data_IF_309684998340
#
_entry.id   IF_309684998340
#
_cell.length_a   1.000
_cell.length_b   1.000
_cell.length_c   1.000
_cell.angle_alpha   90.00
_cell.angle_beta   90.00
_cell.angle_gamma   90.00
#
_symmetry.space_group_name_H-M   'P 1'
#
loop_
_entity.id
_entity.type
_entity.pdbx_description
1 polymer ?
#
# COMPACT_ATOMS: atom_id res chain seq x y z
N UNK A 1 -8.29 -20.40 -15.14
CA UNK A 1 -8.46 -21.15 -13.89
C UNK A 1 -8.05 -20.23 -12.86
N UNK A 2 -8.19 -19.66 -12.04
CA UNK A 2 -7.66 -18.71 -11.30
C UNK A 2 -7.42 -19.36 -10.08
N UNK A 3 -6.48 -20.41 -10.01
CA UNK A 3 -5.48 -20.60 -9.00
C UNK A 3 -4.33 -19.82 -8.56
N UNK A 4 -4.26 -19.36 -7.61
CA UNK A 4 -3.19 -18.32 -6.62
C UNK A 4 -2.00 -19.26 -7.72
N UNK A 5 -1.12 -18.29 -7.41
CA UNK A 5 0.03 -18.18 -7.76
C UNK A 5 1.17 -19.17 -6.90
N UNK A 6 0.75 -18.89 -5.24
CA UNK A 6 1.66 -19.81 -4.50
C UNK A 6 0.63 -21.36 -4.00
N UNK A 7 -0.33 -21.33 -4.72
CA UNK A 7 -0.76 -22.99 -5.07
C UNK A 7 -0.12 -23.53 -6.19
N UNK A 8 -0.01 -22.84 -7.47
CA UNK A 8 0.35 -23.34 -8.60
C UNK A 8 2.04 -24.02 -8.15
N UNK A 9 2.95 -23.33 -7.89
CA UNK A 9 4.09 -23.62 -7.66
C UNK A 9 4.34 -25.15 -7.21
N UNK A 10 3.39 -25.90 -6.33
CA UNK A 10 2.98 -26.85 -5.04
C UNK A 10 2.22 -28.07 -6.17
N UNK A 11 2.10 -28.02 -7.53
CA UNK A 11 1.61 -28.97 -7.71
C UNK A 11 2.21 -30.04 -7.54
N UNK A 12 1.43 -31.09 -6.82
CA UNK A 12 2.54 -32.53 -6.30
C UNK A 12 2.62 -32.64 -4.47
N UNK A 13 2.68 -31.44 -4.52
CA UNK A 13 2.95 -31.30 -2.87
C UNK A 13 1.93 -31.14 -2.06
N UNK A 14 1.49 -31.60 -0.57
CA UNK A 14 0.47 -31.25 0.50
C UNK A 14 -0.46 -30.55 0.32
N UNK A 15 -1.71 -30.93 0.18
CA UNK A 15 -2.84 -29.81 -0.63
C UNK A 15 -3.39 -28.77 0.72
N UNK A 16 -2.36 -28.48 1.87
CA UNK A 16 -2.83 -27.82 2.83
C UNK A 16 -1.10 -26.74 2.50
N UNK A 17 -1.61 -25.26 2.30
CA UNK A 17 -0.75 -24.44 2.33
C UNK A 17 -0.37 -24.29 3.71
N UNK A 18 0.72 -23.70 4.00
CA UNK A 18 1.62 -23.20 5.08
C UNK A 18 0.49 -21.84 5.64
N UNK A 19 0.10 -21.60 6.83
CA UNK A 19 -1.10 -20.61 7.39
C UNK A 19 -0.87 -18.99 7.00
N UNK A 20 0.95 -19.03 6.56
CA UNK A 20 1.42 -17.90 6.32
C UNK A 20 2.03 -17.55 5.34
N UNK A 21 1.28 -18.38 4.00
CA UNK A 21 1.79 -18.41 2.85
C UNK A 21 0.87 -17.15 2.35
N UNK A 22 1.15 -16.32 1.23
CA UNK A 22 0.56 -15.28 0.78
C UNK A 22 0.30 -14.36 1.90
N UNK A 23 0.74 -14.24 2.82
CA UNK A 23 0.62 -13.29 4.30
C UNK A 23 1.64 -12.16 3.77
N UNK A 24 2.65 -11.80 2.95
CA UNK A 24 3.18 -10.41 2.83
C UNK A 24 2.67 -9.62 2.03
N UNK A 25 3.72 -8.30 1.99
CA UNK A 25 3.34 -7.28 2.08
C UNK A 25 3.04 -7.64 -0.05
N UNK A 26 3.89 -8.16 -0.29
CA UNK A 26 3.98 -8.31 -2.18
C UNK A 26 2.47 -7.96 -2.91
N UNK A 27 1.46 -7.85 -2.36
CA UNK A 27 0.45 -7.34 -2.47
C UNK A 27 -0.04 -5.92 -2.17
N UNK A 28 0.66 -5.10 -1.31
CA UNK A 28 0.40 -3.46 -1.17
C UNK A 28 1.54 -2.57 -1.83
N UNK A 29 2.29 -3.76 -1.48
CA UNK A 29 3.45 -2.96 -2.56
C UNK A 29 3.59 -2.34 -3.94
N UNK A 30 2.46 -3.19 -4.83
CA UNK A 30 2.31 -3.31 -5.90
C UNK A 30 0.95 -2.72 -6.21
N UNK A 31 0.14 -2.53 -5.54
CA UNK A 31 -1.59 -2.16 -5.45
C UNK A 31 -1.61 -0.94 -5.68
N UNK A 32 -0.99 0.39 -5.84
CA UNK A 32 -1.00 1.84 -6.06
C UNK A 32 -1.70 2.18 -7.22
N UNK A 33 -1.36 1.48 -8.34
CA UNK A 33 -2.26 1.55 -9.41
C UNK A 33 -3.83 1.12 -9.86
N UNK A 34 -4.29 0.57 -8.81
CA UNK A 34 -5.52 0.02 -8.49
C UNK A 34 -6.14 1.64 -8.02
N UNK A 35 -5.54 2.43 -7.39
CA UNK A 35 -6.21 3.63 -6.72
C UNK A 35 -5.67 4.58 -7.67
N UNK A 36 -5.24 4.79 -8.18
CA UNK A 36 -4.57 5.74 -9.25
C UNK A 36 -5.41 5.51 -10.55
N UNK A 37 -6.13 4.68 -10.94
CA UNK A 37 -7.07 4.56 -12.06
C UNK A 37 -8.20 4.97 -11.45
N UNK A 38 -9.08 4.61 -10.10
CA UNK A 38 -9.74 4.98 -9.50
C UNK A 38 -10.26 5.90 -8.81
N UNK A 39 -9.73 7.58 -9.10
CA UNK A 39 -9.95 8.01 -8.44
C UNK A 39 -10.81 8.71 -7.51
N UNK A 40 -11.53 8.66 -5.97
CA UNK A 40 -12.31 9.03 -5.32
C UNK A 40 -13.08 7.55 -5.33
N UNK A 41 -13.06 6.33 -6.36
CA UNK A 41 -13.95 5.58 -6.51
C UNK A 41 -13.61 4.38 -5.81
N UNK A 42 -13.20 4.37 -4.39
CA UNK A 42 -12.09 3.52 -3.42
C UNK A 42 -13.03 2.02 -3.36
N UNK A 43 -14.23 1.67 -3.71
CA UNK A 43 -14.81 0.28 -3.66
C UNK A 43 -14.26 -0.71 -5.50
N UNK A 44 -14.65 0.64 -6.15
CA UNK A 44 -13.37 -0.20 -7.35
C UNK A 44 -12.25 -0.55 -6.98
N UNK A 45 -11.33 0.61 -6.88
CA UNK A 45 -10.06 0.18 -6.65
C UNK A 45 -9.44 -0.95 -5.88
N UNK A 46 -10.31 -1.26 -4.44
CA UNK A 46 -10.42 -2.35 -4.18
C UNK A 46 -10.67 -3.77 -4.57
N UNK A 47 -11.77 -3.40 -5.18
CA UNK A 47 -12.03 -4.35 -6.37
C UNK A 47 -10.91 -4.84 -7.32
N UNK A 48 -10.52 -4.28 -8.01
CA UNK A 48 -9.07 -4.42 -8.85
C UNK A 48 -7.95 -4.94 -7.50
N UNK A 49 -7.71 -4.29 -6.83
CA UNK A 49 -6.63 -4.94 -5.41
C UNK A 49 -7.20 -6.27 -5.27
N UNK A 50 -8.07 -6.94 -5.11
CA UNK A 50 -8.19 -8.32 -4.90
C UNK A 50 -7.90 -9.03 -6.13
N UNK A 51 -8.73 -8.75 -7.39
CA UNK A 51 -8.25 -9.50 -8.31
C UNK A 51 -6.48 -9.48 -8.74
N UNK A 52 -6.04 -8.21 -8.52
CA UNK A 52 -4.63 -8.64 -8.36
C UNK A 52 -3.74 -9.29 -7.25
N UNK A 53 -4.22 -9.21 -6.35
CA UNK A 53 -4.04 -10.02 -5.01
C UNK A 53 -3.93 -11.50 -5.16
N UNK A 54 -5.65 -12.10 -5.95
CA UNK A 54 -5.74 -13.78 -5.67
C UNK A 54 -4.65 -14.24 -6.46
N UNK A 55 -4.03 -14.30 -7.75
CA UNK A 55 -2.92 -15.05 -8.03
C UNK A 55 -1.54 -15.72 -7.50
N UNK A 56 -1.33 -14.36 -6.19
CA UNK A 56 -0.63 -14.69 -5.26
C UNK A 56 -0.19 -14.23 -3.87
N UNK A 57 -1.63 -13.87 -3.84
CA UNK A 57 -1.64 -13.32 -1.93
C UNK A 57 -3.16 -13.39 -1.59
N UNK A 58 -3.43 -14.57 -1.79
CA UNK A 58 -4.81 -15.23 -1.64
C UNK A 58 -5.41 -14.93 -0.09
N UNK A 59 -4.69 -13.77 0.98
CA UNK A 59 -5.69 -14.31 2.01
C UNK A 59 -6.19 -13.04 2.78
N UNK A 60 -7.07 -13.08 3.62
CA UNK A 60 -8.05 -11.65 4.25
C UNK A 60 -6.94 -10.72 4.94
N UNK A 61 -5.84 -11.20 5.12
CA UNK A 61 -4.51 -10.13 5.80
C UNK A 61 -3.89 -9.28 4.27
N UNK A 62 -3.36 -10.08 3.42
CA UNK A 62 -3.09 -9.61 2.25
C UNK A 62 -3.90 -8.88 1.41
N UNK A 63 -5.51 -8.86 1.22
CA UNK A 63 -6.36 -8.25 0.61
C UNK A 63 -6.52 -7.05 1.54
N UNK A 64 -6.82 -7.35 2.71
CA UNK A 64 -6.78 -6.25 3.29
C UNK A 64 -5.99 -5.11 3.27
N UNK A 65 -4.86 -5.79 3.68
CA UNK A 65 -3.60 -4.84 3.55
C UNK A 65 -3.25 -4.03 2.13
N UNK A 66 -3.81 -4.83 0.84
CA UNK A 66 -3.76 -4.08 -0.55
C UNK A 66 -4.63 -3.02 -1.16
N UNK A 67 -6.06 -3.64 -0.13
CA UNK A 67 -7.21 -2.80 -0.20
C UNK A 67 -6.89 -1.16 0.84
N UNK A 68 -6.36 -1.17 2.07
CA UNK A 68 -5.68 -0.22 2.48
C UNK A 68 -4.78 0.81 1.39
N UNK A 69 -3.92 0.38 0.68
CA UNK A 69 -3.22 1.14 0.32
C UNK A 69 -4.24 1.25 -0.75
N UNK A 70 -4.85 1.07 -1.65
CA UNK A 70 -5.39 1.54 -2.82
C UNK A 70 -6.78 2.18 -2.71
N UNK A 71 -7.64 1.79 -1.56
CA UNK A 71 -8.48 2.96 -0.86
C UNK A 71 -7.40 4.26 -0.55
N UNK A 72 -6.31 4.45 0.01
CA UNK A 72 -5.82 5.41 0.19
C UNK A 72 -5.47 6.36 -0.69
N UNK A 73 -4.73 5.85 -1.84
CA UNK A 73 -4.10 6.06 -3.08
C UNK A 73 -5.62 6.66 -3.51
N UNK A 74 -6.83 6.36 -3.92
CA UNK A 74 -7.89 6.53 -4.81
C UNK A 74 -8.19 7.80 -3.74
N UNK A 75 -8.10 8.09 -2.92
CA UNK A 75 -8.70 9.23 -2.17
C UNK A 75 -7.83 10.22 -2.17
N UNK A 76 -6.56 9.68 -1.91
CA UNK A 76 -5.19 10.87 -2.14
C UNK A 76 -5.17 11.91 -3.89
N UNK A 77 -5.98 11.25 -4.80
CA UNK A 77 -6.05 11.38 -5.93
C UNK A 77 -7.36 12.70 -5.63
N UNK A 78 -8.39 13.14 -4.72
CA UNK A 78 -9.37 14.16 -4.86
C UNK A 78 -8.18 15.29 -4.20
N UNK A 79 -9.09 16.58 -4.77
CA UNK A 79 -8.94 17.60 -4.70
C UNK A 79 -8.75 18.28 -2.98
N UNK A 80 -9.90 17.74 -2.50
CA UNK A 80 -10.30 17.78 -0.77
C UNK A 80 -9.56 17.10 -0.04
N UNK A 81 -8.92 15.81 -0.40
CA UNK A 81 -7.93 14.93 0.76
C UNK A 81 -7.29 16.18 1.54
N UNK A 82 -7.37 14.93 2.56
CA UNK A 82 -6.62 15.31 3.61
C UNK A 82 -5.48 14.33 4.60
N UNK A 83 -5.29 14.63 5.52
CA UNK A 83 -4.16 13.38 6.10
C UNK A 83 -5.52 12.67 6.94
N UNK A 84 -6.60 13.21 7.59
CA UNK A 84 -7.60 12.52 8.05
C UNK A 84 -8.34 11.45 7.06
N UNK A 85 -8.54 12.26 5.64
CA UNK A 85 -9.51 11.52 5.02
C UNK A 85 -8.67 10.13 4.41
N UNK A 86 -7.43 10.51 4.36
CA UNK A 86 -6.40 9.57 4.06
C UNK A 86 -6.48 7.96 4.82
N UNK A 87 -6.22 8.94 6.16
CA UNK A 87 -6.42 7.44 7.21
C UNK A 87 -7.65 6.91 7.45
N UNK A 88 -8.52 7.39 7.20
CA UNK A 88 -10.37 7.00 7.40
C UNK A 88 -10.03 6.12 6.12
N UNK A 89 -9.54 6.62 4.74
CA UNK A 89 -9.70 5.67 3.75
C UNK A 89 -8.94 4.10 3.77
N UNK A 90 -7.74 4.41 4.45
CA UNK A 90 -7.37 3.02 5.08
C UNK A 90 -7.74 1.76 5.36
N UNK A 91 -8.24 2.47 6.73
CA UNK A 91 -9.08 1.58 7.61
C UNK A 91 -10.04 1.21 7.38
N UNK A 92 -10.97 2.22 6.68
CA UNK A 92 -12.11 1.72 5.49
C UNK A 92 -11.47 0.63 4.69
N UNK A 93 -10.57 0.70 3.90
CA UNK A 93 -10.13 -0.35 3.05
C UNK A 93 -9.53 -1.49 3.49
N UNK A 94 -8.99 -1.07 4.59
CA UNK A 94 -8.89 -2.48 5.68
C UNK A 94 -9.85 -3.25 5.61
N UNK A 95 -10.94 -2.50 6.15
CA UNK A 95 -12.37 -3.77 6.60
C UNK A 95 -13.01 -4.24 5.56
N UNK A 96 -12.68 -3.50 4.08
CA UNK A 96 -13.98 -3.65 3.22
C UNK A 96 -12.75 -4.80 2.49
N UNK A 97 -11.72 -4.37 2.26
CA UNK A 97 -10.76 -5.92 1.91
C UNK A 97 -11.03 -7.12 2.81
N UNK A 98 -11.14 -7.47 4.12
CA UNK A 98 -11.60 -8.09 4.98
C UNK A 98 -12.73 -8.94 4.82
N UNK A 99 -13.58 -8.07 4.28
CA UNK A 99 -14.97 -8.55 3.76
C UNK A 99 -14.75 -9.34 2.75
N UNK A 100 -14.34 -8.63 1.79
CA UNK A 100 -13.93 -9.56 0.30
C UNK A 100 -13.34 -10.34 0.09
N UNK A 101 -12.31 -10.48 1.28
CA UNK A 101 -11.29 -11.87 1.28
C UNK A 101 -12.22 -13.03 1.92
N UNK A 102 -13.31 -12.86 2.82
CA UNK A 102 -14.41 -13.67 3.47
C UNK A 102 -15.52 -14.49 1.92
N UNK A 103 -15.22 -13.70 1.27
CA UNK A 103 -16.01 -14.57 0.02
C UNK A 103 -14.68 -15.00 -1.49
N UNK A 104 -13.56 -14.55 -0.99
CA UNK A 104 -12.94 -14.76 -2.24
C UNK A 104 -11.65 -15.39 -2.24
N UNK A 105 -11.22 -15.54 -0.97
CA UNK A 105 -9.89 -15.70 -0.73
C UNK A 105 -9.90 -17.03 0.61
N UNK A 106 -8.43 -16.75 1.53
CA UNK A 106 -8.42 -17.77 2.12
C UNK A 106 -8.73 -16.70 3.62
N UNK A 107 -9.45 -17.26 4.78
CA UNK A 107 -8.84 -16.95 6.05
C UNK A 107 -8.60 -17.35 6.67
N UNK A 108 -7.11 -16.82 6.98
CA UNK A 108 -5.95 -17.24 7.82
C UNK A 108 -6.29 -16.17 9.13
N UNK A 109 -5.21 -16.90 10.70
CA UNK A 109 -5.22 -15.97 11.39
C UNK A 109 -3.79 -15.22 11.84
N UNK A 110 -4.30 -13.94 12.08
CA UNK A 110 -3.45 -13.06 12.37
C UNK A 110 -3.88 -11.50 12.85
N UNK A 111 -3.78 -10.74 12.69
CA UNK A 111 -3.84 -9.26 13.30
C UNK A 111 -4.73 -8.35 12.33
N UNK A 112 -5.68 -7.69 12.84
CA UNK A 112 -6.63 -6.82 11.70
C UNK A 112 -5.49 -6.00 11.16
N UNK A 113 -5.87 -5.61 9.93
CA UNK A 113 -5.05 -4.40 9.10
C UNK A 113 -5.22 -3.75 10.00
N UNK A 114 -7.28 -2.95 9.94
CA UNK A 114 -7.44 -1.84 10.42
C UNK A 114 -6.93 -1.50 11.87
N UNK A 115 -6.49 -2.59 13.12
CA UNK A 115 -6.27 -2.05 13.65
C UNK A 115 -5.08 -1.48 14.38
N UNK A 116 -3.57 -2.28 13.66
CA UNK A 116 -2.62 -1.68 13.36
C UNK A 116 -2.16 -0.52 12.65
N UNK A 117 -3.43 -0.04 11.31
CA UNK A 117 -3.06 1.27 11.20
C UNK A 117 -3.46 2.18 12.25
N UNK A 118 -4.46 1.90 13.08
CA UNK A 118 -4.92 3.04 14.30
C UNK A 118 -3.70 2.70 15.22
N UNK A 119 -3.31 1.83 15.37
CA UNK A 119 -1.88 1.88 16.33
C UNK A 119 -1.01 2.77 15.32
N UNK A 120 -0.76 2.54 14.13
CA UNK A 120 0.47 3.17 13.93
C UNK A 120 0.16 4.82 13.45
N UNK A 121 -1.19 5.24 13.33
CA UNK A 121 -1.81 6.83 13.24
C UNK A 121 -1.54 7.19 14.74
N UNK A 122 -1.32 6.45 15.93
CA UNK A 122 -1.60 6.78 17.66
C UNK A 122 -0.31 6.88 17.47
N UNK A 123 0.83 6.14 17.61
CA UNK A 123 2.12 6.43 17.22
C UNK A 123 2.53 7.39 16.98
N UNK A 124 1.90 7.65 15.13
CA UNK A 124 2.65 8.88 14.53
C UNK A 124 1.84 10.65 15.32
N UNK A 125 0.60 10.29 16.16
CA UNK A 125 0.62 11.68 16.45
C UNK A 125 1.66 11.51 17.90
N UNK A 126 1.45 11.19 18.56
CA UNK A 126 2.53 11.03 19.56
C UNK A 126 3.78 11.06 19.72
N UNK A 127 4.47 10.81 18.72
CA UNK A 127 5.96 11.10 18.50
C UNK A 127 6.56 12.11 18.50
N UNK A 128 7.55 12.68 19.68
CA UNK A 128 7.64 14.19 19.33
C UNK A 128 9.20 14.15 18.62
N UNK A 129 9.88 13.35 17.91
CA UNK A 129 10.66 13.14 16.82
C UNK A 129 10.61 12.24 16.10
N UNK A 130 11.57 12.32 14.91
CA UNK A 130 11.63 11.02 13.79
C UNK A 130 12.16 9.80 14.57
N UNK A 131 13.16 10.01 15.32
CA UNK A 131 13.53 8.22 16.13
C UNK A 131 12.71 7.70 16.89
N UNK A 132 12.14 8.25 17.77
CA UNK A 132 10.75 8.04 18.52
C UNK A 132 9.55 7.57 18.28
N UNK A 133 9.25 7.76 17.13
CA UNK A 133 8.26 7.68 16.00
C UNK A 133 9.13 6.17 15.40
N UNK A 134 10.52 6.27 14.87
CA UNK A 134 10.98 4.91 14.13
C UNK A 134 10.85 3.58 15.10
N UNK A 135 11.27 4.15 16.47
CA UNK A 135 11.78 3.05 17.18
C UNK A 135 10.12 2.48 17.82
N UNK A 136 9.32 3.06 18.08
CA UNK A 136 8.03 2.89 18.61
C UNK A 136 7.52 2.35 17.11
N UNK A 137 7.02 2.78 16.03
CA UNK A 137 7.06 1.88 14.59
C UNK A 137 7.53 0.55 14.64
N UNK A 138 8.74 0.61 14.65
CA UNK A 138 9.19 -0.87 14.61
C UNK A 138 9.19 -1.94 15.76
N UNK A 139 9.30 -1.65 16.91
CA UNK A 139 8.85 -2.40 18.03
C UNK A 139 6.98 -2.45 18.32
N UNK A 140 6.36 -1.71 17.81
CA UNK A 140 5.24 -1.90 18.10
C UNK A 140 4.37 -2.76 17.15
N UNK A 141 4.77 -1.85 15.98
CA UNK A 141 3.67 -2.36 14.61
C UNK A 141 4.79 -3.37 13.60
N UNK A 142 6.22 -3.11 14.04
CA UNK A 142 6.93 -4.09 13.04
C UNK A 142 7.23 -3.38 11.82
N UNK A 143 8.14 -3.92 11.25
CA UNK A 143 8.92 -3.14 9.80
C UNK A 143 9.42 -4.38 8.78
N UNK A 144 8.16 -5.56 9.11
CA UNK A 144 9.35 -6.75 8.16
C UNK A 144 8.18 -6.87 6.86
N UNK A 145 8.39 -7.61 6.15
CA UNK A 145 7.91 -8.40 4.91
C UNK A 145 5.94 -8.83 5.27
N UNK A 146 5.89 -8.91 6.42
CA UNK A 146 4.73 -8.93 6.46
C UNK A 146 3.49 -7.99 6.52
N UNK A 147 2.53 -8.54 5.83
CA UNK A 147 1.91 -7.82 5.60
C UNK A 147 1.09 -6.46 6.69
N UNK A 148 0.36 -7.12 7.96
CA UNK A 148 -0.04 -6.66 8.77
C UNK A 148 0.94 -5.71 10.03
N UNK A 149 2.66 -5.78 9.18
CA UNK A 149 3.51 -4.64 9.82
C UNK A 149 3.70 -3.65 8.99
N UNK A 150 4.25 -3.93 7.49
CA UNK A 150 4.99 -2.95 6.75
C UNK A 150 4.19 -2.04 6.44
N UNK A 151 2.21 -2.41 5.79
CA UNK A 151 1.31 -1.39 5.35
C UNK A 151 0.61 -0.75 6.54
N UNK A 152 0.82 -1.16 7.89
CA UNK A 152 0.49 -0.24 8.63
C UNK A 152 1.93 0.98 9.36
N UNK A 153 2.77 0.15 9.25
CA UNK A 153 4.38 1.42 8.79
C UNK A 153 4.33 1.67 8.39
N UNK A 154 3.92 2.06 6.85
CA UNK A 154 4.01 2.91 5.58
C UNK A 154 2.91 3.81 6.11
N UNK A 155 1.61 4.02 6.70
CA UNK A 155 0.80 4.24 6.53
C UNK A 155 0.52 5.20 7.95
N UNK A 156 1.54 4.72 8.95
CA UNK A 156 1.61 5.64 10.37
C UNK A 156 3.10 6.89 9.56
N UNK A 157 3.89 6.58 8.85
CA UNK A 157 5.38 7.34 8.58
C UNK A 157 4.61 8.08 7.51
N UNK A 158 3.74 7.73 6.74
CA UNK A 158 2.94 8.74 6.29
C UNK A 158 2.12 10.02 6.78
N UNK A 159 1.37 9.66 7.69
CA UNK A 159 1.18 10.69 8.59
C UNK A 159 1.91 11.46 9.80
N UNK A 160 2.93 10.65 10.25
CA UNK A 160 4.22 11.36 10.98
C UNK A 160 4.70 12.42 10.27
N UNK A 161 5.01 12.63 8.48
CA UNK A 161 5.81 12.97 7.64
C UNK A 161 4.68 13.81 7.28
N UNK A 162 3.38 14.32 7.92
CA UNK A 162 2.28 14.93 6.86
C UNK A 162 2.12 14.86 5.53
N UNK A 163 2.61 13.99 4.99
CA UNK A 163 2.17 13.10 3.60
C UNK A 163 3.47 13.92 2.49
N UNK A 164 4.26 14.73 3.27
CA UNK A 164 5.35 15.39 2.37
C UNK A 164 6.16 14.69 1.60
N UNK A 165 6.48 13.91 0.42
CA UNK A 165 6.80 13.05 -0.03
C UNK A 165 7.94 12.29 0.02
N UNK A 166 9.28 13.60 -0.02
CA UNK A 166 10.31 13.29 0.04
C UNK A 166 10.25 12.83 1.65
N UNK A 167 9.84 13.24 2.52
CA UNK A 167 10.02 13.14 3.71
C UNK A 167 9.68 11.89 4.16
N UNK A 168 8.19 11.72 3.56
CA UNK A 168 7.61 10.01 3.69
C UNK A 168 8.75 8.68 3.32
N UNK A 169 9.33 9.16 2.41
CA UNK A 169 10.41 8.08 1.40
C UNK A 169 11.61 7.81 2.52
N UNK A 170 11.60 9.00 2.92
CA UNK A 170 13.26 9.04 3.77
C UNK A 170 13.01 8.51 5.26
N UNK A 171 11.60 8.95 5.44
CA UNK A 171 11.83 8.60 6.99
C UNK A 171 11.43 6.84 6.73
N UNK A 172 10.47 6.27 5.88
CA UNK A 172 10.46 4.83 5.34
C UNK A 172 11.61 4.25 5.45
N UNK A 173 12.47 4.86 4.45
CA UNK A 173 13.57 4.35 3.78
C UNK A 173 15.29 3.62 5.64
N UNK A 174 14.50 4.71 6.78
CA UNK A 174 15.44 4.73 7.84
C UNK A 174 14.63 3.86 8.96
N UNK A 175 13.66 3.42 8.70
CA UNK A 175 12.82 2.29 9.60
C UNK A 175 13.50 1.24 10.13
N UNK A 176 14.42 0.64 9.12
CA UNK A 176 15.19 -0.77 8.85
C UNK A 176 14.12 -1.87 8.14
N UNK A 177 14.74 -3.23 8.04
CA UNK A 177 14.26 -4.41 7.65
C UNK A 177 13.92 -3.81 6.33
N UNK A 178 12.39 -4.13 5.59
CA UNK A 178 11.83 -4.37 4.65
C UNK A 178 11.14 -2.78 4.31
N UNK A 179 12.30 -1.57 3.92
CA UNK A 179 12.41 -0.09 3.75
C UNK A 179 11.87 0.35 2.83
N UNK A 180 12.69 -0.66 1.53
CA UNK A 180 11.80 -0.47 -0.18
C UNK A 180 10.06 -0.83 -0.24
N UNK A 181 9.57 -1.46 0.92
CA UNK A 181 8.54 -2.29 0.44
C UNK A 181 7.61 -0.85 1.40
N UNK A 182 8.34 -0.76 2.41
CA UNK A 182 7.63 0.66 3.13
C UNK A 182 7.32 1.73 2.31
N UNK A 183 8.62 2.54 1.86
CA UNK A 183 9.11 3.80 1.01
C UNK A 183 8.19 4.09 -0.05
N UNK A 184 7.68 2.80 -0.76
CA UNK A 184 6.79 2.55 -2.22
C UNK A 184 5.50 2.79 -1.80
N UNK A 185 4.99 1.89 -0.68
CA UNK A 185 3.73 1.78 -0.40
C UNK A 185 3.20 3.34 -0.35
N UNK A 186 4.21 4.04 1.20
CA UNK A 186 3.72 5.36 2.15
C UNK A 186 4.07 6.78 0.65
N UNK A 187 5.48 6.51 -0.38
CA UNK A 187 5.27 7.22 -1.44
C UNK A 187 4.77 7.67 -2.42
N UNK A 188 4.24 6.58 -3.01
CA UNK A 188 2.96 6.26 -3.60
C UNK A 188 1.44 7.43 -3.33
N UNK A 189 1.45 6.96 -2.03
CA UNK A 189 -0.05 7.70 -1.47
C UNK A 189 0.48 8.85 -1.32
N UNK A 190 1.60 9.53 -0.58
CA UNK A 190 2.07 10.82 -0.82
C UNK A 190 2.32 11.36 -2.12
N UNK A 191 3.18 10.91 -2.94
CA UNK A 191 2.89 11.53 -4.48
C UNK A 191 1.76 11.59 -5.07
N UNK A 192 0.63 10.60 -5.17
CA UNK A 192 -0.63 11.11 -5.12
C UNK A 192 -1.52 12.20 -4.59
N UNK A 193 -0.86 12.29 -3.65
CA UNK A 193 -1.77 13.47 -3.10
C UNK A 193 -1.33 14.93 -3.27
N UNK A 194 0.59 14.98 -3.15
CA UNK A 194 1.22 16.02 -3.71
C UNK A 194 1.26 16.53 -5.05
N UNK A 195 1.20 15.39 -5.69
CA UNK A 195 1.65 15.49 -6.89
C UNK A 195 3.25 15.62 -7.35
N UNK A 196 3.95 15.61 -8.51
CA UNK A 196 4.69 15.80 -9.55
C UNK A 196 6.04 16.64 -8.34
N UNK A 197 5.20 18.16 -7.90
CA UNK A 197 5.70 19.13 -8.18
C UNK A 197 6.49 19.31 -6.66
N UNK A 198 6.00 18.21 -5.74
CA UNK A 198 6.41 18.23 -4.28
C UNK A 198 7.70 17.37 -3.87
N UNK A 199 8.28 16.84 -5.52
CA UNK A 199 9.82 16.23 -5.49
C UNK A 199 10.95 16.66 -5.62
N UNK A 200 11.68 16.95 -4.94
CA UNK A 200 12.84 17.40 -4.83
C UNK A 200 13.65 17.40 -6.36
N UNK A 201 13.42 18.40 -7.39
CA UNK A 201 14.37 18.13 -8.50
C UNK A 201 15.58 17.00 -8.56
N UNK A 202 16.32 17.60 -8.30
CA UNK A 202 17.72 16.81 -7.94
C UNK A 202 17.04 15.20 -8.00
N UNK A 203 16.54 14.93 -7.10
CA UNK A 203 16.21 13.22 -6.39
C UNK A 203 15.55 12.51 -7.88
N UNK A 204 14.58 13.69 -8.57
CA UNK A 204 13.89 12.85 -9.51
C UNK A 204 15.27 13.06 -10.74
N UNK A 205 15.55 13.70 -10.85
CA UNK A 205 16.76 13.50 -12.03
C UNK A 205 17.82 12.65 -12.25
N UNK A 206 17.90 11.98 -11.03
CA UNK A 206 18.90 11.13 -10.57
C UNK A 206 18.19 9.76 -10.98
N UNK A 207 16.87 10.12 -10.22
CA UNK A 207 16.18 8.73 -10.32
C UNK A 207 15.79 7.97 -11.42
N UNK A 208 15.41 9.41 -12.69
CA UNK A 208 15.46 9.40 -14.13
C UNK A 208 16.55 9.10 -14.21
N UNK A 209 17.73 9.48 -14.30
CA UNK A 209 18.86 9.26 -15.08
C UNK A 209 19.16 7.56 -15.11
N UNK A 210 18.93 7.06 -13.86
CA UNK A 210 19.21 5.69 -13.61
C UNK A 210 18.15 4.69 -13.93
N UNK A 211 16.79 4.90 -14.30
CA UNK A 211 15.78 4.20 -14.33
C UNK A 211 15.30 4.20 -15.77
N UNK A 212 15.12 4.94 -16.17
CA UNK A 212 14.86 5.33 -17.95
C UNK A 212 15.31 4.55 -19.05
N UNK A 213 16.75 3.63 -18.81
CA UNK A 213 16.77 3.01 -19.71
C UNK A 213 16.04 1.42 -19.82
N UNK A 214 15.22 0.96 -18.63
CA UNK A 214 14.63 0.05 -18.42
C UNK A 214 13.17 0.32 -18.41
N UNK A 215 12.69 1.30 -17.38
CA UNK A 215 11.79 1.75 -17.52
C UNK A 215 11.00 3.56 -18.09
N UNK A 216 10.22 3.39 -18.70
CA UNK A 216 9.18 5.23 -19.48
C UNK A 216 8.38 5.26 -18.81
N UNK A 217 9.13 5.77 -17.21
CA UNK A 217 7.76 6.51 -16.46
C UNK A 217 6.98 7.04 -16.85
N UNK A 218 7.45 7.98 -17.39
CA UNK A 218 6.83 8.70 -17.94
C UNK A 218 5.38 8.36 -18.62
N UNK A 219 5.79 7.57 -19.47
CA UNK A 219 4.59 6.76 -20.84
C UNK A 219 3.95 5.96 -19.15
N UNK A 220 4.40 5.47 -18.74
CA UNK A 220 3.47 4.32 -17.35
C UNK A 220 2.30 5.27 -17.00
N UNK A 221 3.00 6.51 -16.36
CA UNK A 221 1.94 7.63 -15.97
C UNK A 221 0.81 8.01 -16.66
N UNK A 222 1.56 8.24 -17.87
CA UNK A 222 0.39 8.68 -19.33
C UNK A 222 -0.64 7.74 -19.52
N UNK A 223 -0.32 6.30 -19.83
CA UNK A 223 -1.16 4.98 -19.69
C UNK A 223 -2.07 5.25 -19.11
N UNK A 224 -1.63 5.31 -17.80
CA UNK A 224 -2.31 5.38 -16.35
C UNK A 224 -3.88 6.25 -16.22
N UNK A 225 -3.08 7.77 -16.80
CA UNK A 225 -3.92 9.05 -16.87
C UNK A 225 -5.32 8.49 -17.70
N UNK A 226 -5.03 8.14 -18.76
CA UNK A 226 -5.92 7.85 -19.84
C UNK A 226 -6.86 6.70 -19.40
N UNK A 227 -6.08 5.61 -18.58
CA UNK A 227 -7.42 4.41 -18.19
C UNK A 227 -8.05 5.35 -17.05
N UNK A 228 -7.73 6.04 -16.49
CA UNK A 228 -8.30 6.33 -14.92
C UNK A 228 -9.28 7.45 -15.52
N UNK A 229 -8.95 8.37 -16.76
CA UNK A 229 -10.15 9.01 -17.91
C UNK A 229 -11.21 8.18 -17.93
N UNK A 230 -10.59 7.06 -19.12
CA UNK A 230 -11.74 6.00 -19.83
C UNK A 230 -12.52 5.47 -18.50
N UNK A 231 -12.17 5.04 -17.41
CA UNK A 231 -13.45 4.72 -16.35
C UNK A 231 -13.70 5.90 -15.70
N UNK A 232 -13.74 6.77 -15.36
CA UNK A 232 -14.98 7.55 -14.98
C UNK A 232 -16.32 8.18 -15.86
N UNK A 233 -15.57 7.50 -16.84
CA UNK A 233 -17.19 7.80 -17.68
C UNK A 233 -17.84 6.56 -17.80
N UNK A 234 -17.52 5.72 -17.03
CA UNK A 234 -17.98 4.39 -16.94
C UNK A 234 -19.16 4.39 -15.81
#
# INVERSE_FOLDING_TARGET
EGRPTNTIGRIGTSSRQAPNVGTTNGAGMRVAPAGLIWPGKKEKACHLALITCLPSHDTNIAIASACAIAAATSQAMLPEASLTSLLDAAIWGANYGERLAKQYARCVAGPSIAMRIQLAADIARRANDLESCLREMEGLVGNSVAAHESIPAAIGLLLYCKGEPWETIHACANIGNDTDSIATMAGAIAGAWRGFDALPEDKYAFFRAVNNKDFDIEAIASGLTLLALQAQEK
#
